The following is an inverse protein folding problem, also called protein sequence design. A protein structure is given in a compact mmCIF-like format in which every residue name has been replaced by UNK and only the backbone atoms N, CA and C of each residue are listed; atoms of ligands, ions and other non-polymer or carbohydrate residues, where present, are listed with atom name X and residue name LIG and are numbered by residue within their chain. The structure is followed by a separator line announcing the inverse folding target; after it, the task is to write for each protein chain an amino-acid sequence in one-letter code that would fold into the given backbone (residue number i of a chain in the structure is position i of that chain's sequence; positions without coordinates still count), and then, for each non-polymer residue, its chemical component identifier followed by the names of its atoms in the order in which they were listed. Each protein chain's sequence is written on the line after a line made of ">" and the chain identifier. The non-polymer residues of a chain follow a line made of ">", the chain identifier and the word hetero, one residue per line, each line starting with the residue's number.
data_IF_332016494040
#
_entry.id   IF_332016494040
#
_cell.length_a   1.000
_cell.length_b   1.000
_cell.length_c   1.000
_cell.angle_alpha   90.00
_cell.angle_beta   90.00
_cell.angle_gamma   90.00
#
_symmetry.space_group_name_H-M   'P 1'
#
loop_
_entity.id
_entity.type
_entity.pdbx_description
1 polymer ?
#
# COMPACT_ATOMS: atom_id res chain seq x y z
N UNK A 1 -9.31 75.12 56.31
CA UNK A 1 -8.11 75.35 55.53
C UNK A 1 -7.73 73.52 55.38
N UNK A 2 -7.82 73.05 54.08
CA UNK A 2 -7.11 71.90 53.54
C UNK A 2 -6.95 70.75 54.42
N UNK A 3 -7.44 69.28 53.94
CA UNK A 3 -7.32 68.74 52.68
C UNK A 3 -8.07 67.50 52.83
N UNK A 4 -8.78 67.06 51.97
CA UNK A 4 -9.46 65.47 51.52
C UNK A 4 -7.79 64.97 50.54
N UNK A 5 -7.72 64.02 51.05
CA UNK A 5 -6.63 63.16 50.19
C UNK A 5 -7.71 62.26 48.87
N UNK A 6 -7.68 62.62 47.75
CA UNK A 6 -8.55 61.49 46.83
C UNK A 6 -7.53 60.56 46.30
N UNK A 7 -6.99 59.00 46.63
CA UNK A 7 -6.35 58.65 46.53
C UNK A 7 -7.19 57.76 44.89
N UNK A 8 -6.26 58.45 43.93
CA UNK A 8 -6.61 57.33 42.74
C UNK A 8 -6.16 56.47 42.63
N UNK A 9 -7.23 55.17 42.39
CA UNK A 9 -6.63 53.92 42.39
C UNK A 9 -6.35 53.62 40.40
N UNK A 10 -5.30 53.71 40.25
CA UNK A 10 -5.23 53.40 38.60
C UNK A 10 -5.31 51.68 38.71
N UNK A 11 -6.07 51.37 38.29
CA UNK A 11 -6.13 50.10 37.55
C UNK A 11 -5.40 50.00 36.28
N UNK A 12 -4.00 49.70 36.25
CA UNK A 12 -3.16 49.01 35.10
C UNK A 12 -3.78 47.88 34.67
N UNK A 13 -4.60 47.85 33.57
CA UNK A 13 -4.91 46.54 32.86
C UNK A 13 -3.89 46.33 32.40
N UNK A 14 -2.98 45.29 32.60
CA UNK A 14 -1.87 44.82 31.57
C UNK A 14 -2.39 43.11 30.89
N UNK A 15 -2.70 43.95 29.76
CA UNK A 15 -2.95 43.03 28.58
C UNK A 15 -1.64 42.27 28.47
N UNK A 16 -1.71 41.05 29.06
CA UNK A 16 -0.65 39.64 28.70
C UNK A 16 -1.02 39.10 27.78
N UNK A 17 -0.63 39.37 26.49
CA UNK A 17 -0.38 38.89 25.41
C UNK A 17 -0.01 37.15 25.86
N UNK A 18 -1.08 36.35 26.11
CA UNK A 18 -0.21 34.75 26.31
C UNK A 18 -0.29 34.30 25.00
N UNK A 19 0.97 34.18 24.61
CA UNK A 19 1.22 33.48 23.11
C UNK A 19 0.90 32.18 23.40
N UNK A 20 -0.07 31.79 22.95
CA UNK A 20 -0.47 30.07 22.58
C UNK A 20 0.43 29.64 21.39
N UNK A 21 0.95 29.05 21.56
CA UNK A 21 1.67 28.05 20.88
C UNK A 21 1.00 26.99 20.10
N UNK A 22 -0.29 27.36 18.77
CA UNK A 22 -0.93 26.34 18.28
C UNK A 22 0.21 25.32 18.17
N UNK A 23 -0.22 24.25 19.26
CA UNK A 23 0.44 22.99 18.13
C UNK A 23 -0.62 22.07 17.34
N UNK A 24 -0.06 21.89 15.92
CA UNK A 24 -0.96 21.30 14.82
C UNK A 24 -0.78 19.61 15.25
N UNK A 25 -2.05 19.42 15.27
CA UNK A 25 -2.89 18.10 14.96
C UNK A 25 -2.14 17.56 14.77
N UNK A 26 -2.12 16.19 15.17
CA UNK A 26 -1.85 15.12 14.40
C UNK A 26 -2.57 14.39 13.52
N UNK A 27 -2.50 14.15 12.46
CA UNK A 27 -3.60 13.97 11.67
C UNK A 27 -3.54 12.15 11.64
N UNK A 28 -2.73 11.27 11.87
CA UNK A 28 -2.73 10.43 12.28
C UNK A 28 -3.40 10.00 13.60
N UNK A 29 -4.23 8.72 13.47
CA UNK A 29 -5.00 8.50 14.96
C UNK A 29 -4.06 7.37 15.11
N UNK A 30 -4.51 7.07 16.19
CA UNK A 30 -3.26 6.61 17.29
C UNK A 30 -1.84 6.35 17.10
N UNK A 31 -1.09 6.76 16.90
CA UNK A 31 0.12 7.26 16.50
C UNK A 31 1.37 6.05 16.99
N UNK A 32 0.87 6.09 18.39
CA UNK A 32 1.95 5.17 18.83
C UNK A 32 1.66 4.22 19.28
N UNK A 33 0.34 3.38 18.63
CA UNK A 33 -0.30 2.24 18.25
C UNK A 33 -0.99 1.34 19.51
N UNK A 34 -1.30 2.45 20.76
CA UNK A 34 -1.75 2.16 22.38
C UNK A 34 -3.41 1.74 22.68
N UNK A 35 -3.77 1.86 21.33
CA UNK A 35 -5.59 1.81 21.64
C UNK A 35 -5.64 0.39 20.66
N UNK A 36 -5.95 -0.83 21.59
CA UNK A 36 -6.00 -1.92 21.19
C UNK A 36 -7.59 -2.80 21.49
N UNK A 37 -8.00 -3.45 21.21
CA UNK A 37 -8.83 -4.32 21.48
C UNK A 37 -8.69 -5.30 22.76
N UNK A 38 -7.88 -6.57 22.52
CA UNK A 38 -7.09 -7.45 23.18
C UNK A 38 -5.87 -7.42 23.56
N UNK A 39 -5.39 -7.32 24.83
CA UNK A 39 -3.97 -7.99 25.65
C UNK A 39 -4.24 -8.90 25.66
N UNK A 40 -3.58 -9.89 24.43
CA UNK A 40 -2.77 -11.05 24.07
C UNK A 40 -1.58 -11.41 24.76
N UNK A 41 -0.58 -12.37 24.64
CA UNK A 41 0.38 -12.55 24.81
C UNK A 41 1.90 -11.61 24.52
N UNK A 42 1.24 -10.30 23.94
CA UNK A 42 2.47 -9.77 23.81
C UNK A 42 2.19 -9.63 22.42
N UNK A 43 1.31 -10.37 21.19
CA UNK A 43 2.03 -10.39 19.80
C UNK A 43 0.19 -10.53 19.29
N UNK A 44 -0.41 -9.63 18.39
CA UNK A 44 -1.34 -10.20 17.83
C UNK A 44 -1.44 -9.61 15.98
N UNK A 45 -2.34 -9.72 15.33
CA UNK A 45 -2.35 -9.11 13.78
C UNK A 45 -2.43 -8.01 14.07
N UNK A 46 -2.33 -7.28 12.90
CA UNK A 46 -2.56 -5.31 13.19
C UNK A 46 -3.90 -5.34 13.23
N UNK A 47 -5.22 -6.23 13.18
CA UNK A 47 -6.62 -6.19 13.07
C UNK A 47 -6.83 -5.85 15.12
N UNK A 48 -6.06 -6.22 15.67
CA UNK A 48 -6.21 -5.51 17.32
C UNK A 48 -6.40 -4.37 17.42
N UNK A 49 -5.23 -3.84 16.59
CA UNK A 49 -5.30 -1.86 16.69
C UNK A 49 -6.67 -1.70 16.30
N UNK A 50 -7.34 -0.47 16.69
CA UNK A 50 -8.60 0.44 16.78
C UNK A 50 -8.93 0.70 15.03
N UNK A 51 -7.50 1.69 15.04
CA UNK A 51 -7.65 2.64 14.03
C UNK A 51 -6.46 2.05 12.53
N UNK A 52 -6.09 1.17 12.98
CA UNK A 52 -5.13 0.71 11.53
C UNK A 52 -5.44 -0.87 11.53
N UNK A 53 -5.20 -0.81 10.15
CA UNK A 53 -6.25 -1.87 9.68
C UNK A 53 -4.80 -2.65 8.63
N UNK A 54 -4.35 -4.03 8.35
CA UNK A 54 -3.90 -4.72 7.13
C UNK A 54 -4.40 -4.19 5.27
N UNK A 55 -3.57 -3.18 4.95
CA UNK A 55 -4.31 -3.63 3.89
C UNK A 55 -4.62 -4.68 3.02
N UNK A 56 -4.02 -5.31 2.97
CA UNK A 56 -4.80 -6.93 2.27
C UNK A 56 -5.57 -7.44 3.36
N UNK A 57 -6.78 -7.52 2.53
CA UNK A 57 -8.36 -7.72 2.96
C UNK A 57 -8.64 -9.42 2.44
N UNK A 58 -7.84 -9.95 2.04
CA UNK A 58 -8.04 -11.27 1.81
C UNK A 58 -7.02 -12.25 2.26
N UNK A 59 -7.79 -13.23 3.71
CA UNK A 59 -6.59 -13.79 4.24
C UNK A 59 -7.44 -15.65 3.58
N UNK A 60 -6.58 -15.59 2.51
CA UNK A 60 -7.00 -16.74 1.82
C UNK A 60 -6.06 -17.84 2.77
N UNK A 61 -6.31 -19.61 3.03
CA UNK A 61 -5.78 -20.35 3.63
C UNK A 61 -4.28 -20.70 3.68
N UNK A 62 -3.62 -20.13 2.32
CA UNK A 62 -2.20 -19.92 2.47
C UNK A 62 -1.61 -18.66 2.72
N UNK A 63 -0.90 -18.35 2.25
CA UNK A 63 0.46 -17.39 2.95
C UNK A 63 -0.05 -16.59 2.69
N UNK A 64 -0.28 -14.91 3.19
CA UNK A 64 -0.22 -13.90 3.24
C UNK A 64 0.55 -12.59 4.06
N UNK A 65 0.37 -11.48 3.46
CA UNK A 65 1.01 -10.63 4.61
C UNK A 65 -0.01 -9.95 5.60
N UNK A 66 0.63 -9.93 6.70
CA UNK A 66 -0.15 -10.25 8.31
C UNK A 66 0.90 -9.03 8.75
N UNK A 67 1.08 -7.26 8.35
CA UNK A 67 1.60 -6.86 9.54
C UNK A 67 1.20 -6.92 11.08
N UNK A 68 2.33 -7.10 12.05
CA UNK A 68 1.62 -7.13 13.50
C UNK A 68 1.62 -6.34 14.57
N UNK A 69 0.74 -6.22 15.40
CA UNK A 69 0.64 -5.10 16.62
C UNK A 69 1.22 -6.13 17.81
N UNK A 70 2.55 -5.61 18.02
CA UNK A 70 3.29 -6.20 19.02
C UNK A 70 3.31 -5.25 20.26
N UNK A 71 2.83 -5.90 21.79
CA UNK A 71 3.11 -4.83 22.82
C UNK A 71 3.64 -5.54 24.38
N UNK A 72 4.00 -5.12 25.07
CA UNK A 72 4.51 -5.81 26.30
C UNK A 72 3.15 -6.14 27.31
N UNK A 73 3.06 -7.08 27.09
CA UNK A 73 2.36 -7.89 28.51
C UNK A 73 2.81 -8.47 29.88
N UNK A 74 3.14 -7.69 30.92
CA UNK A 74 3.66 -8.47 32.07
C UNK A 74 3.22 -9.16 32.39
N UNK A 75 1.43 -9.71 32.31
CA UNK A 75 1.20 -10.90 33.15
C UNK A 75 1.58 -11.89 32.50
N UNK A 76 1.71 -11.89 30.89
CA UNK A 76 2.05 -13.09 29.78
C UNK A 76 3.39 -12.59 29.52
N UNK A 77 4.80 -12.70 29.76
CA UNK A 77 5.81 -12.31 29.02
C UNK A 77 5.96 -12.65 27.91
N UNK A 78 6.30 -12.55 26.62
CA UNK A 78 6.70 -12.83 25.47
C UNK A 78 8.35 -13.64 26.02
N UNK A 79 8.59 -14.63 26.27
CA UNK A 79 10.38 -15.67 25.94
C UNK A 79 10.27 -14.64 24.73
N UNK A 80 11.95 -14.48 24.22
CA UNK A 80 12.96 -14.16 22.92
C UNK A 80 11.92 -13.02 22.65
N UNK A 81 10.82 -12.86 22.39
CA UNK A 81 10.24 -11.83 21.07
C UNK A 81 9.99 -9.81 22.30
N UNK A 82 9.88 -10.39 23.30
CA UNK A 82 9.69 -9.17 24.16
C UNK A 82 11.70 -8.81 24.02
N UNK A 83 11.92 -9.65 23.97
CA UNK A 83 13.84 -9.12 23.76
C UNK A 83 14.00 -8.62 22.29
N UNK A 84 13.25 -9.06 21.40
CA UNK A 84 13.64 -8.15 19.77
C UNK A 84 13.31 -6.81 20.00
N UNK A 85 11.90 -6.19 20.62
CA UNK A 85 11.30 -5.18 20.57
C UNK A 85 11.39 -4.60 21.64
N UNK A 86 11.79 -2.89 21.94
CA UNK A 86 11.50 -2.13 23.11
C UNK A 86 10.77 -0.77 22.42
N UNK A 87 9.52 -1.13 23.25
CA UNK A 87 8.57 0.39 22.58
C UNK A 87 9.09 1.24 22.55
N UNK A 88 9.55 2.67 21.76
CA UNK A 88 9.80 3.91 22.09
C UNK A 88 8.99 4.39 22.95
N UNK A 89 7.85 4.69 22.73
CA UNK A 89 7.11 5.27 23.93
C UNK A 89 5.82 4.02 24.39
N UNK A 90 5.06 4.32 25.41
CA UNK A 90 4.20 3.74 26.22
C UNK A 90 4.62 2.50 25.76
N UNK A 91 4.00 1.23 25.78
CA UNK A 91 3.75 -0.50 25.49
C UNK A 91 4.17 -1.01 24.23
N UNK A 92 3.14 -0.64 23.11
CA UNK A 92 3.14 -1.10 21.75
C UNK A 92 3.67 -0.32 20.71
N UNK A 93 3.88 -1.43 19.59
CA UNK A 93 4.67 -0.99 18.45
C UNK A 93 4.00 -1.93 17.11
N UNK A 94 4.18 -0.71 16.21
CA UNK A 94 3.62 -1.70 14.49
C UNK A 94 5.07 -2.43 14.09
N UNK A 95 4.86 -3.93 13.87
CA UNK A 95 5.74 -4.65 12.93
C UNK A 95 5.45 -4.99 11.82
N UNK A 96 6.45 -4.80 11.04
CA UNK A 96 5.88 -4.96 9.41
C UNK A 96 7.30 -5.66 8.78
N UNK A 97 6.88 -6.65 8.13
CA UNK A 97 7.67 -7.55 7.10
C UNK A 97 8.05 -6.70 5.58
N UNK A 98 9.01 -5.53 5.41
CA UNK A 98 9.56 -5.07 4.35
C UNK A 98 9.86 -5.72 3.54
N UNK A 99 11.01 -7.07 3.47
CA UNK A 99 11.10 -8.20 2.65
C UNK A 99 11.31 -9.61 3.32
N UNK A 100 11.23 -10.58 2.57
CA UNK A 100 11.94 -11.57 3.10
C UNK A 100 11.95 -12.98 2.35
N UNK A 101 13.04 -13.41 2.10
CA UNK A 101 13.64 -14.22 0.78
C UNK A 101 13.16 -15.35 0.49
N UNK A 102 12.50 -16.21 1.28
CA UNK A 102 11.77 -17.69 0.73
C UNK A 102 10.55 -17.29 -0.05
N UNK A 103 9.63 -16.16 0.12
CA UNK A 103 8.79 -15.91 -0.54
C UNK A 103 8.78 -14.55 -1.55
N UNK A 104 8.98 -14.72 -2.68
CA UNK A 104 9.24 -13.53 -3.55
C UNK A 104 8.34 -12.51 -3.43
N UNK A 105 8.38 -11.27 -3.53
CA UNK A 105 7.82 -10.39 -3.77
C UNK A 105 7.06 -10.05 -2.43
N UNK A 106 6.90 -10.63 -0.98
CA UNK A 106 6.61 -10.87 0.32
C UNK A 106 6.89 -9.56 0.78
N UNK A 107 5.55 -8.59 0.90
CA UNK A 107 5.34 -7.07 1.28
C UNK A 107 4.15 -7.52 2.78
N UNK A 108 4.54 -6.66 3.51
CA UNK A 108 3.28 -6.40 4.29
C UNK A 108 3.34 -4.79 4.38
N UNK A 109 1.95 -4.71 4.20
CA UNK A 109 1.72 -3.01 4.70
C UNK A 109 0.39 -2.49 5.70
N UNK A 110 0.64 -1.90 6.69
CA UNK A 110 0.27 -1.02 7.84
C UNK A 110 -0.99 0.14 6.71
N UNK A 111 -1.93 0.23 7.22
CA UNK A 111 -3.01 1.15 6.80
C UNK A 111 -4.04 2.36 7.42
N UNK A 112 -3.37 3.19 7.79
CA UNK A 112 -4.89 3.61 8.22
C UNK A 112 -5.88 4.84 7.87
N UNK A 113 -6.75 5.34 8.28
CA UNK A 113 -7.23 6.41 7.90
C UNK A 113 -7.20 7.62 8.40
N UNK A 114 -6.86 8.83 7.93
CA UNK A 114 -6.53 9.87 8.88
C UNK A 114 -7.58 11.14 9.08
N UNK A 115 -7.34 11.44 10.48
CA UNK A 115 -8.47 12.30 11.19
C UNK A 115 -9.17 13.41 10.19
N UNK A 116 -8.23 13.91 9.35
CA UNK A 116 -8.40 15.09 8.64
C UNK A 116 -8.31 14.34 6.86
N UNK A 117 -8.71 15.22 6.12
CA UNK A 117 -8.69 14.79 4.43
C UNK A 117 -7.22 15.44 4.38
N UNK A 118 -5.79 14.94 4.18
CA UNK A 118 -5.06 16.23 3.14
C UNK A 118 -5.55 17.18 1.96
N UNK A 119 -4.81 17.97 2.00
CA UNK A 119 -5.64 19.48 0.73
C UNK A 119 -4.17 19.39 -0.08
N UNK A 120 -4.94 18.62 -1.23
CA UNK A 120 -4.01 19.65 -2.64
C UNK A 120 -3.85 21.00 -2.55
N UNK A 121 -2.48 21.16 -2.63
CA UNK A 121 -1.53 21.88 -2.29
C UNK A 121 -1.08 22.52 -0.86
N UNK A 122 -1.58 22.05 0.10
CA UNK A 122 -0.89 22.16 1.62
C UNK A 122 0.11 21.56 1.75
N UNK A 123 0.98 21.85 2.77
CA UNK A 123 2.20 20.97 3.02
C UNK A 123 2.09 20.33 4.40
N UNK A 124 2.49 19.69 4.53
CA UNK A 124 2.43 18.58 5.28
C UNK A 124 4.14 18.10 6.34
N UNK A 125 4.05 17.74 7.44
CA UNK A 125 5.42 16.64 8.04
C UNK A 125 5.18 15.72 8.67
N UNK A 126 5.75 14.85 8.01
CA UNK A 126 5.51 13.55 8.64
C UNK A 126 6.86 13.12 9.28
N UNK A 127 6.11 12.68 10.57
CA UNK A 127 7.51 11.92 11.56
C UNK A 127 7.56 10.41 11.63
N UNK A 128 8.45 9.72 11.59
CA UNK A 128 8.17 8.32 12.65
C UNK A 128 9.48 8.04 13.38
N UNK A 129 9.34 7.12 13.90
CA UNK A 129 10.14 6.16 14.46
C UNK A 129 10.46 4.68 14.16
N UNK A 130 11.64 3.95 13.83
CA UNK A 130 11.51 2.97 12.83
C UNK A 130 12.94 2.48 13.53
N UNK A 131 13.26 1.06 13.57
CA UNK A 131 13.84 0.07 13.48
C UNK A 131 13.94 -1.28 13.06
N UNK A 132 14.84 -2.29 13.28
CA UNK A 132 14.70 -3.21 12.80
C UNK A 132 15.11 -4.28 14.06
N UNK A 133 14.63 -4.08 15.42
CA UNK A 133 15.41 -4.99 16.79
C UNK A 133 16.84 -5.29 16.99
N UNK A 134 16.70 -6.16 17.70
CA UNK A 134 18.11 -6.58 18.23
C UNK A 134 19.00 -7.87 17.40
N UNK A 135 18.60 -8.30 15.99
CA UNK A 135 19.34 -9.03 15.70
C UNK A 135 18.88 -11.02 16.14
N UNK A 136 17.87 -11.00 17.15
CA UNK A 136 17.71 -12.33 17.42
C UNK A 136 16.12 -13.07 16.96
N UNK A 137 15.42 -11.91 17.00
CA UNK A 137 13.90 -12.34 16.42
C UNK A 137 13.53 -11.67 14.88
N UNK A 138 12.85 -12.60 13.89
CA UNK A 138 12.57 -11.62 12.87
C UNK A 138 13.40 -10.91 11.92
N UNK A 139 14.66 -10.77 12.25
CA UNK A 139 15.91 -10.23 11.49
C UNK A 139 16.88 -10.58 11.26
N UNK A 140 17.51 -10.45 9.94
CA UNK A 140 18.70 -10.86 9.01
C UNK A 140 19.29 -10.00 7.89
N UNK A 141 18.29 -9.83 7.40
CA UNK A 141 18.33 -8.84 6.55
C UNK A 141 17.92 -7.19 6.99
N UNK A 142 18.62 -6.39 6.10
CA UNK A 142 18.49 -5.34 6.03
C UNK A 142 18.59 -4.49 4.59
N UNK A 143 16.92 -3.63 4.13
CA UNK A 143 16.62 -3.38 2.59
C UNK A 143 16.55 -2.32 2.52
N UNK A 144 16.16 -1.54 1.37
CA UNK A 144 15.92 -0.46 0.97
C UNK A 144 14.06 -0.64 0.43
N UNK A 145 13.83 0.67 0.01
CA UNK A 145 12.64 0.47 -0.34
C UNK A 145 11.09 0.80 1.10
N UNK A 146 11.43 1.25 1.97
CA UNK A 146 10.38 1.68 3.09
C UNK A 146 9.89 2.89 2.50
N UNK A 147 8.75 3.38 2.38
CA UNK A 147 8.05 4.31 2.19
C UNK A 147 6.40 4.69 3.31
N UNK A 148 6.15 5.83 2.34
CA UNK A 148 4.92 6.30 3.12
C UNK A 148 4.32 6.56 1.89
N UNK A 149 2.58 6.47 1.80
CA UNK A 149 1.88 6.56 0.53
C UNK A 149 0.64 6.76 1.08
N UNK A 150 0.22 8.05 0.55
CA UNK A 150 -1.01 8.71 0.34
C UNK A 150 -2.01 8.41 -0.17
N UNK A 151 -3.12 8.66 -0.06
CA UNK A 151 -4.24 7.71 -0.88
C UNK A 151 -5.67 8.63 -0.64
N UNK A 152 -6.62 8.83 -1.74
CA UNK A 152 -7.79 9.25 -1.36
C UNK A 152 -8.62 8.33 -1.12
N UNK A 153 -8.81 6.87 -2.01
CA UNK A 153 -9.26 5.80 -1.27
C UNK A 153 -8.78 4.36 -0.68
N UNK A 154 -9.24 3.35 0.31
CA UNK A 154 -8.30 2.14 1.06
C UNK A 154 -7.58 1.39 -0.16
N UNK A 155 -6.34 1.10 -0.38
CA UNK A 155 -5.51 0.38 -0.75
C UNK A 155 -5.96 -0.47 -0.27
N UNK A 156 -5.17 -1.70 -1.58
CA UNK A 156 -5.63 -2.75 -1.68
C UNK A 156 -4.54 -3.90 -2.06
N UNK A 157 -3.75 -4.19 -0.88
CA UNK A 157 -2.74 -5.35 -1.28
C UNK A 157 -3.46 -6.88 -1.66
N UNK A 158 -2.92 -7.40 -2.63
CA UNK A 158 -3.20 -8.71 -3.11
C UNK A 158 -2.13 -9.64 -2.14
N UNK A 159 -2.85 -10.82 -1.05
CA UNK A 159 -1.85 -11.43 -0.93
C UNK A 159 -0.93 -10.95 0.12
N UNK A 160 0.27 -10.72 -0.14
CA UNK A 160 1.34 -10.46 0.31
C UNK A 160 2.47 -9.70 -1.13
N UNK A 161 1.64 -9.69 -1.84
CA UNK A 161 2.41 -8.84 -3.02
C UNK A 161 2.76 -7.49 -3.05
N UNK A 162 3.97 -6.57 -3.41
CA UNK A 162 4.23 -5.41 -3.51
C UNK A 162 2.29 -4.70 -4.21
N UNK A 163 2.63 -3.44 -3.29
CA UNK A 163 1.50 -2.49 -3.61
C UNK A 163 2.26 -1.67 -5.25
N UNK A 164 1.55 -1.27 -6.26
CA UNK A 164 2.16 -1.05 -7.19
C UNK A 164 2.06 0.20 -7.15
N UNK A 165 1.97 0.96 -6.40
CA UNK A 165 1.86 2.63 -6.51
C UNK A 165 3.46 3.18 -6.22
N UNK A 166 3.28 4.37 -7.25
CA UNK A 166 4.97 5.50 -6.17
C UNK A 166 4.34 5.77 -4.74
N UNK A 167 5.04 5.76 -3.53
CA UNK A 167 4.72 6.25 -2.60
C UNK A 167 5.55 7.63 -2.58
N UNK A 168 4.94 8.96 -1.87
CA UNK A 168 5.42 9.87 -1.69
C UNK A 168 6.92 10.25 -1.26
N UNK A 169 7.07 9.12 -0.40
CA UNK A 169 8.34 9.01 0.50
C UNK A 169 9.27 7.27 0.50
N UNK A 170 10.31 7.57 -0.01
CA UNK A 170 10.65 6.28 0.27
C UNK A 170 11.98 6.02 0.98
N UNK A 171 12.91 5.27 1.75
CA UNK A 171 14.17 5.32 1.64
C UNK A 171 15.10 4.51 0.99
N UNK A 172 15.80 4.95 -0.09
CA UNK A 172 16.31 4.51 -1.01
C UNK A 172 17.50 3.38 -1.04
N UNK A 173 18.19 3.80 -0.05
CA UNK A 173 19.73 3.40 0.58
C UNK A 173 19.01 2.15 1.26
N UNK A 174 19.88 0.89 1.59
CA UNK A 174 19.85 0.17 2.65
C UNK A 174 19.43 0.49 4.01
N UNK A 175 18.62 0.34 4.39
CA UNK A 175 18.07 0.55 6.36
C UNK A 175 18.59 -0.23 6.90
N UNK A 176 19.20 0.02 7.86
CA UNK A 176 19.66 -0.94 9.48
C UNK A 176 19.73 0.04 10.65
N UNK A 177 19.18 -0.29 11.27
CA UNK A 177 19.43 0.21 13.28
C UNK A 177 18.96 -1.00 13.64
N UNK A 178 19.31 -0.57 14.92
CA UNK A 178 18.92 -1.64 15.94
C UNK A 178 18.11 -0.36 17.42
N UNK A 179 18.70 0.67 17.05
CA UNK A 179 18.53 1.98 17.53
C UNK A 179 17.07 2.64 17.51
N UNK A 180 16.38 3.17 17.91
CA UNK A 180 14.97 3.78 17.29
C UNK A 180 15.08 5.08 16.30
N UNK A 181 15.27 5.12 15.15
CA UNK A 181 15.77 6.32 14.32
C UNK A 181 14.51 7.01 13.92
N UNK A 182 14.47 8.24 14.45
CA UNK A 182 13.91 9.54 13.51
C UNK A 182 13.52 9.38 12.15
N UNK A 183 13.10 9.27 11.00
CA UNK A 183 12.61 9.50 10.00
C UNK A 183 11.63 10.42 9.81
N UNK A 184 12.18 11.59 9.11
CA UNK A 184 10.96 13.06 8.66
C UNK A 184 11.22 13.31 7.67
N UNK A 185 9.58 13.69 6.96
CA UNK A 185 9.58 14.45 5.47
C UNK A 185 8.79 15.47 5.48
N UNK A 186 8.94 16.40 4.41
CA UNK A 186 7.92 17.23 4.26
C UNK A 186 7.46 17.03 2.95
N UNK A 187 5.83 17.50 2.69
CA UNK A 187 5.10 16.85 1.36
C UNK A 187 4.42 17.76 0.83
N UNK A 188 4.24 18.55 -0.14
CA UNK A 188 3.21 19.11 -0.37
C UNK A 188 2.30 17.80 -1.63
N UNK A 189 1.21 18.16 -0.65
CA UNK A 189 -0.17 17.36 -1.25
C UNK A 189 -0.55 17.60 -2.52
N UNK A 190 -0.05 16.68 -3.61
CA UNK A 190 -0.73 16.49 -4.69
C UNK A 190 -2.30 16.16 -5.23
N UNK A 191 -2.78 15.83 -4.31
CA UNK A 191 -4.39 15.36 -4.31
C UNK A 191 -4.91 15.34 -2.65
N UNK A 192 -6.32 15.27 -3.21
CA UNK A 192 -6.74 14.94 -1.50
C UNK A 192 -6.80 13.87 -1.00
N UNK A 193 -5.99 13.32 0.03
CA UNK A 193 -5.73 12.41 0.73
C UNK A 193 -6.34 11.83 1.85
N UNK A 194 -7.47 10.86 2.21
CA UNK A 194 -8.01 10.50 3.31
C UNK A 194 -7.33 9.06 4.08
N UNK A 195 -5.90 8.36 3.37
CA UNK A 195 -5.22 7.04 3.94
C UNK A 195 -3.87 7.54 4.05
N UNK A 196 -3.41 6.72 5.01
CA UNK A 196 -1.88 6.73 4.83
C UNK A 196 -1.31 5.10 5.08
N UNK A 197 -0.74 4.80 4.32
CA UNK A 197 -0.08 3.26 3.47
C UNK A 197 1.26 3.16 3.92
N UNK A 198 1.55 2.32 4.89
CA UNK A 198 3.32 2.19 5.25
C UNK A 198 3.71 0.43 4.57
N UNK A 199 4.78 0.77 4.09
CA UNK A 199 5.30 -0.72 3.99
C UNK A 199 6.48 -0.72 3.01
N UNK A 200 7.12 -1.20 1.56
CA UNK A 200 8.23 -1.39 1.23
C UNK A 200 7.37 -1.75 -0.29
N UNK A 201 7.74 -0.53 -1.22
CA UNK A 201 6.50 -0.39 -2.55
C UNK A 201 7.45 -1.17 -3.47
N UNK A 202 8.31 -1.43 -3.25
CA UNK A 202 9.79 -2.08 -4.06
C UNK A 202 9.55 -3.06 -4.58
N UNK A 203 9.58 -4.02 -5.81
CA UNK A 203 9.37 -5.37 -6.13
C UNK A 203 10.78 -6.05 -5.79
N UNK A 204 11.14 -7.11 -5.47
CA UNK A 204 12.05 -8.09 -5.27
C UNK A 204 13.66 -7.46 -5.98
N UNK A 205 13.29 -7.18 -7.48
CA UNK A 205 14.54 -6.72 -8.60
C UNK A 205 14.94 -5.42 -8.16
N UNK A 206 14.03 -4.48 -7.41
CA UNK A 206 14.65 -3.62 -7.22
C UNK A 206 14.87 -2.92 -5.60
N UNK A 207 14.49 -4.45 -5.05
CA UNK A 207 14.81 -4.45 -3.37
C UNK A 207 16.27 -4.43 -3.00
N UNK A 208 16.87 -3.65 -3.16
CA UNK A 208 18.31 -3.96 -2.62
C UNK A 208 18.22 -4.33 -0.88
N UNK A 209 19.20 -5.33 -0.76
CA UNK A 209 19.33 -6.40 0.53
C UNK A 209 21.08 -6.22 0.87
N UNK A 210 21.04 -6.34 2.03
CA UNK A 210 22.47 -6.82 2.92
C UNK A 210 22.22 -7.73 4.48
N UNK A 211 22.76 -9.04 4.21
CA UNK A 211 22.88 -9.60 5.42
C UNK A 211 23.31 -8.78 6.66
N UNK A 212 23.04 -8.91 7.41
CA UNK A 212 23.48 -8.63 8.65
C UNK A 212 23.97 -9.89 9.75
N UNK A 213 23.18 -10.84 9.37
CA UNK A 213 24.13 -12.29 10.61
C UNK A 213 23.28 -13.11 9.65
N UNK A 214 23.73 -14.48 10.10
CA UNK A 214 22.85 -15.34 9.51
C UNK A 214 22.08 -16.02 10.04
N UNK A 215 20.82 -16.66 9.70
CA UNK A 215 19.01 -16.66 9.85
C UNK A 215 18.54 -17.71 9.13
N UNK A 216 18.01 -18.86 9.15
CA UNK A 216 17.24 -20.09 8.67
C UNK A 216 16.31 -19.48 7.78
N UNK A 217 15.55 -18.26 8.49
CA UNK A 217 14.92 -17.36 8.22
C UNK A 217 14.65 -15.87 6.95
N UNK A 218 16.01 -15.49 6.73
CA UNK A 218 16.29 -14.54 6.26
C UNK A 218 15.54 -13.58 5.98
N UNK A 219 14.74 -12.36 6.45
CA UNK A 219 13.85 -11.32 6.40
C UNK A 219 14.28 -10.06 7.16
N UNK A 220 14.01 -8.50 6.33
CA UNK A 220 13.89 -7.50 6.71
C UNK A 220 12.60 -6.81 7.34
N UNK A 221 12.81 -6.69 8.65
CA UNK A 221 11.89 -6.88 10.03
C UNK A 221 11.92 -4.86 10.42
N UNK A 222 10.46 -4.47 10.34
CA UNK A 222 10.62 -2.77 10.45
C UNK A 222 9.39 -3.13 11.62
N UNK A 223 10.32 -2.33 13.17
CA UNK A 223 9.28 -1.76 13.82
C UNK A 223 9.10 -0.29 14.06
N UNK A 224 8.08 0.55 13.95
CA UNK A 224 7.39 1.65 13.94
C UNK A 224 6.67 2.59 15.21
N UNK A 225 7.27 3.26 15.69
CA UNK A 225 6.48 3.67 16.83
C UNK A 225 6.60 5.42 16.50
N UNK A 226 5.43 6.36 17.56
CA UNK A 226 5.60 7.58 17.32
C UNK A 226 5.32 7.95 15.83
N UNK A 227 4.28 7.92 15.44
CA UNK A 227 3.99 8.38 13.96
C UNK A 227 3.47 9.74 14.43
N UNK A 228 3.81 10.91 13.28
CA UNK A 228 3.00 12.04 13.22
C UNK A 228 2.86 12.63 12.33
N UNK A 229 2.10 13.01 11.86
CA UNK A 229 1.60 14.26 10.36
C UNK A 229 0.73 15.05 10.44
N UNK A 230 1.53 16.14 10.96
CA UNK A 230 1.21 17.67 10.98
C UNK A 230 0.62 18.59 9.56
N UNK A 231 -0.36 19.31 9.74
CA UNK A 231 -0.06 20.66 8.68
C UNK A 231 0.58 21.55 8.63
N UNK A 232 2.04 21.89 8.18
CA UNK A 232 2.63 23.02 8.40
C UNK A 232 1.74 24.48 7.19
N UNK A 233 0.72 25.11 8.20
CA UNK A 233 0.47 26.52 7.19
C UNK A 233 1.88 27.17 6.48
N UNK A 234 1.24 27.69 5.18
CA UNK A 234 2.43 28.03 4.48
C UNK A 234 1.96 29.47 5.11
N UNK A 235 3.50 30.11 5.41
CA UNK A 235 3.53 31.67 5.96
C UNK A 235 2.71 32.46 4.57
N UNK A 236 1.70 33.22 4.91
CA UNK A 236 1.49 34.11 3.65
C UNK A 236 3.10 35.02 3.61
N UNK A 237 2.96 34.73 2.02
CA UNK A 237 4.31 35.66 1.18
C UNK A 237 3.82 37.03 1.65
N UNK A 238 4.48 38.17 2.42
CA UNK A 238 4.16 39.36 2.41
C UNK A 238 3.71 39.68 0.47
N UNK A 239 1.95 39.55 0.31
CA UNK A 239 1.72 40.30 -0.49
C UNK A 239 1.82 41.58 -0.62
N UNK A 240 2.34 42.36 -1.52
CA UNK A 240 2.10 43.93 -1.83
C UNK A 240 1.08 44.07 -1.79
N UNK A 241 0.49 45.01 -0.74
CA UNK A 241 -1.05 45.37 -0.45
C UNK A 241 -1.02 46.19 -1.88
N UNK A 242 -2.28 45.68 -2.46
CA UNK A 242 -3.14 46.60 -3.42
C UNK A 242 -4.88 46.35 -2.54
N UNK A 243 -4.89 47.35 -2.18
CA UNK A 243 -6.64 47.88 -2.13
C UNK A 243 -7.02 47.78 -3.40
N UNK A 244 -7.92 47.13 -3.31
CA UNK A 244 -9.58 47.82 -3.20
C UNK A 244 -10.69 47.26 -3.81
N UNK A 245 -12.05 47.23 -3.01
CA UNK A 245 -13.28 47.27 -2.97
C UNK A 245 -14.49 46.12 -3.67
N UNK A 246 -15.17 45.05 -2.64
CA UNK A 246 -16.39 45.03 -2.85
C UNK A 246 -16.87 43.74 -3.99
N UNK A 247 -18.33 43.22 -3.98
CA UNK A 247 -19.20 43.09 -3.00
C UNK A 247 -19.44 41.98 -2.85
N UNK A 248 -20.34 41.64 -1.77
CA UNK A 248 -21.26 40.93 -1.01
C UNK A 248 -22.12 40.33 -1.68
N UNK A 249 -23.21 39.16 -1.71
CA UNK A 249 -24.65 38.74 -1.74
C UNK A 249 -24.50 37.36 -1.34
N UNK A 250 -25.33 37.25 -0.33
CA UNK A 250 -25.89 35.89 0.34
C UNK A 250 -27.45 35.30 -0.17
N UNK A 251 -26.96 34.14 -0.23
CA UNK A 251 -28.12 32.98 -0.05
C UNK A 251 -29.51 33.16 -0.94
N UNK A 252 -29.94 31.97 -1.13
CA UNK A 252 -30.03 30.79 -0.08
C UNK A 252 -30.65 29.43 -0.63
N UNK A 253 -30.32 28.40 0.68
CA UNK A 253 -30.89 26.95 -0.27
C UNK A 253 -31.85 26.85 -0.69
N UNK A 254 -31.94 25.61 -1.27
CA UNK A 254 -33.24 24.80 -1.36
C UNK A 254 -32.82 23.15 -1.21
N UNK A 255 -34.05 22.65 0.27
CA UNK A 255 -34.40 21.35 0.01
C UNK A 255 -35.07 21.18 -0.51
N UNK A 256 -35.22 19.60 -1.40
CA UNK A 256 -36.41 18.89 -1.54
C UNK A 256 -36.17 17.43 -1.82
N UNK A 257 -36.59 16.08 -1.14
CA UNK A 257 -36.72 15.03 -1.10
C UNK A 257 -36.31 14.09 -2.48
N UNK A 258 -36.38 12.95 -2.04
CA UNK A 258 -35.88 11.88 -3.52
C UNK A 258 -37.13 11.30 -3.38
N UNK A 259 -37.61 10.53 -4.94
CA UNK A 259 -38.52 9.49 -5.18
C UNK A 259 -37.97 8.31 -5.62
N UNK A 260 -38.37 7.55 -4.68
CA UNK A 260 -38.88 5.73 -5.28
C UNK A 260 -37.76 4.86 -6.06
N UNK A 261 -37.69 4.02 -4.89
CA UNK A 261 -37.47 2.56 -5.48
C UNK A 261 -38.42 2.01 -6.09
N UNK A 262 -38.33 1.26 -7.17
CA UNK A 262 -38.59 0.38 -8.21
C UNK A 262 -38.51 -1.02 -7.82
N UNK A 263 -38.68 -1.81 -7.47
CA UNK A 263 -38.44 -3.41 -7.57
C UNK A 263 -38.40 -3.75 -9.12
N UNK A 264 -36.76 -4.36 -9.31
CA UNK A 264 -36.35 -4.80 -10.55
C UNK A 264 -36.41 -6.58 -9.93
N UNK A 265 -37.14 -7.31 -10.43
CA UNK A 265 -37.34 -8.67 -10.21
C UNK A 265 -35.86 -9.65 -11.11
N UNK A 266 -35.72 -10.29 -10.01
CA UNK A 266 -34.46 -10.79 -10.29
C UNK A 266 -34.20 -11.75 -11.50
N UNK A 267 -33.56 -11.59 -13.03
CA UNK A 267 -33.34 -12.85 -13.45
C UNK A 267 -32.14 -12.73 -13.47
N UNK A 268 -32.08 -14.19 -13.03
CA UNK A 268 -30.95 -14.64 -13.01
C UNK A 268 -29.60 -14.78 -13.99
N UNK A 269 -28.71 -13.55 -13.84
CA UNK A 269 -27.64 -13.16 -15.18
C UNK A 269 -26.55 -14.01 -14.40
N UNK A 270 -26.03 -14.89 -15.34
CA UNK A 270 -24.85 -15.41 -15.63
C UNK A 270 -23.62 -13.86 -15.30
N UNK A 271 -23.25 -14.04 -13.68
CA UNK A 271 -22.01 -13.17 -13.53
C UNK A 271 -21.10 -12.54 -15.00
N UNK A 272 -21.10 -11.74 -15.25
CA UNK A 272 -20.43 -11.08 -16.27
C UNK A 272 -18.77 -10.90 -15.41
N UNK A 273 -18.02 -11.14 -16.13
CA UNK A 273 -16.58 -11.12 -15.45
C UNK A 273 -15.86 -9.85 -15.59
N UNK A 274 -15.59 -9.74 -14.23
CA UNK A 274 -15.25 -8.49 -13.72
C UNK A 274 -13.69 -8.37 -13.96
N UNK A 275 -13.28 -8.26 -15.00
CA UNK A 275 -12.07 -7.55 -15.39
C UNK A 275 -11.64 -6.58 -14.49
N UNK A 276 -10.57 -7.14 -13.62
CA UNK A 276 -10.20 -5.69 -12.72
C UNK A 276 -9.18 -5.46 -13.88
N UNK A 277 -8.51 -3.90 -13.88
CA UNK A 277 -8.01 -3.36 -15.06
C UNK A 277 -6.57 -3.78 -14.00
N UNK A 278 -5.71 -4.50 -13.98
CA UNK A 278 -4.30 -4.09 -13.17
C UNK A 278 -3.57 -4.36 -14.53
N UNK A 279 -2.08 -3.76 -13.47
CA UNK A 279 -0.90 -3.11 -14.69
C UNK A 279 -0.42 -4.46 -15.51
N UNK A 280 -0.67 -4.71 -16.89
CA UNK A 280 0.21 -5.29 -17.27
C UNK A 280 1.32 -5.31 -17.60
N UNK A 281 2.58 -6.19 -17.55
CA UNK A 281 3.71 -6.46 -17.11
C UNK A 281 4.40 -7.47 -18.86
N UNK A 282 5.37 -6.29 -19.82
CA UNK A 282 5.11 -6.85 -21.18
C UNK A 282 6.67 -7.42 -20.75
N UNK A 283 6.78 -9.45 -20.53
CA UNK A 283 7.53 -10.51 -20.32
C UNK A 283 8.27 -10.62 -21.21
N UNK A 284 7.72 -10.60 -22.20
CA UNK A 284 8.45 -10.84 -23.82
C UNK A 284 8.17 -10.33 -25.04
N UNK A 285 8.97 -9.72 -25.76
CA UNK A 285 8.70 -9.27 -27.20
C UNK A 285 8.74 -10.63 -28.34
N UNK A 286 8.02 -10.36 -29.52
CA UNK A 286 8.56 -11.75 -30.41
C UNK A 286 8.10 -11.33 -32.12
N UNK A 287 9.04 -11.32 -32.95
CA UNK A 287 8.69 -11.08 -34.34
C UNK A 287 8.17 -12.34 -34.96
N UNK A 288 6.87 -11.90 -35.73
CA UNK A 288 5.83 -13.44 -36.52
C UNK A 288 6.12 -12.95 -37.58
N UNK A 289 6.00 -14.19 -38.58
CA UNK A 289 5.95 -13.78 -39.84
C UNK A 289 4.56 -14.46 -41.42
N UNK A 290 3.84 -14.78 -39.79
CA UNK A 290 2.20 -15.29 -40.20
C UNK A 290 1.37 -14.71 -39.55
N UNK A 291 0.24 -14.30 -40.31
CA UNK A 291 -1.11 -13.28 -39.17
C UNK A 291 -1.61 -14.56 -38.87
N UNK A 292 -1.40 -15.59 -38.89
CA UNK A 292 -2.18 -16.47 -38.41
C UNK A 292 -1.26 -16.91 -37.40
N UNK A 293 -1.53 -17.24 -35.79
CA UNK A 293 -0.89 -17.59 -34.46
C UNK A 293 -1.44 -18.73 -33.96
N UNK A 294 -0.53 -19.55 -33.83
CA UNK A 294 -1.28 -20.84 -33.36
C UNK A 294 -1.11 -21.26 -31.96
N UNK A 295 -1.53 -20.69 -30.75
CA UNK A 295 -0.93 -20.84 -29.12
C UNK A 295 -1.22 -22.69 -28.65
N UNK A 296 -0.27 -22.88 -27.69
CA UNK A 296 -0.89 -23.80 -27.01
C UNK A 296 -0.37 -23.75 -25.34
N UNK A 297 -0.85 -23.67 -24.79
CA UNK A 297 -0.62 -23.50 -23.19
C UNK A 297 -0.92 -24.45 -22.46
N UNK A 298 -0.13 -24.70 -21.32
CA UNK A 298 0.17 -25.40 -20.62
C UNK A 298 0.74 -25.44 -18.84
N UNK A 299 0.80 -25.58 -17.99
CA UNK A 299 1.08 -25.91 -16.74
C UNK A 299 2.73 -26.47 -17.40
N UNK A 300 4.04 -25.94 -16.70
CA UNK A 300 5.25 -26.80 -17.52
C UNK A 300 5.63 -27.08 -16.52
N UNK A 301 5.70 -26.90 -14.68
CA UNK A 301 5.76 -27.31 -13.82
C UNK A 301 5.05 -28.66 -12.71
N UNK A 302 4.45 -27.83 -11.99
CA UNK A 302 3.37 -28.93 -11.04
C UNK A 302 1.91 -28.33 -11.24
N UNK A 303 1.02 -28.68 -11.87
CA UNK A 303 -0.40 -28.97 -11.92
C UNK A 303 -1.02 -28.73 -10.22
N UNK A 304 -0.91 -27.15 -10.20
CA UNK A 304 -1.06 -26.65 -8.74
C UNK A 304 -2.37 -25.76 -8.49
N UNK A 305 -2.85 -26.19 -9.55
CA UNK A 305 -3.99 -25.18 -9.51
C UNK A 305 -4.33 -23.63 -9.94
N UNK A 306 -3.47 -23.39 -10.51
CA UNK A 306 -3.40 -21.92 -11.22
C UNK A 306 -4.76 -21.95 -12.41
N UNK A 307 -5.59 -21.04 -12.30
CA UNK A 307 -6.14 -20.65 -12.96
C UNK A 307 -6.41 -19.45 -13.56
N UNK A 308 -6.49 -19.76 -14.69
CA UNK A 308 -6.07 -18.04 -15.70
C UNK A 308 -7.05 -17.80 -16.51
N UNK A 309 -7.15 -16.36 -17.03
CA UNK A 309 -8.06 -15.77 -18.23
C UNK A 309 -6.81 -15.40 -19.35
N UNK A 310 -6.99 -15.46 -20.57
CA UNK A 310 -6.19 -15.08 -21.72
C UNK A 310 -6.82 -13.96 -22.65
N UNK A 311 -6.05 -12.82 -22.66
CA UNK A 311 -6.96 -11.44 -23.45
C UNK A 311 -5.83 -11.33 -24.78
N UNK A 312 -6.55 -11.29 -25.73
CA UNK A 312 -6.02 -10.88 -27.21
C UNK A 312 -6.57 -9.22 -27.51
N UNK A 313 -5.53 -8.18 -27.28
CA UNK A 313 -5.84 -7.30 -27.55
C UNK A 313 -7.40 -6.87 -26.92
N UNK A 314 -7.18 -6.89 -25.32
CA UNK A 314 -8.63 -6.59 -24.57
C UNK A 314 -9.47 -7.62 -24.90
N UNK A 315 -9.76 -8.37 -25.85
CA UNK A 315 -11.10 -9.51 -26.02
C UNK A 315 -10.39 -11.19 -25.23
N UNK A 316 -11.25 -11.72 -24.71
CA UNK A 316 -10.80 -13.07 -24.13
C UNK A 316 -10.99 -13.83 -25.01
N UNK A 317 -9.76 -14.69 -24.97
CA UNK A 317 -9.66 -15.49 -25.89
C UNK A 317 -9.49 -17.19 -25.15
N UNK A 318 -9.52 -17.03 -23.72
CA UNK A 318 -9.62 -18.36 -22.78
C UNK A 318 -9.81 -17.57 -21.35
N UNK A 319 -11.16 -17.79 -20.82
CA UNK A 319 -11.56 -18.22 -19.92
C UNK A 319 -11.60 -18.71 -18.85
N UNK A 320 -10.98 -18.38 -17.40
CA UNK A 320 -11.30 -19.12 -15.81
C UNK A 320 -10.54 -20.51 -16.08
N UNK A 321 -9.74 -20.78 -16.66
CA UNK A 321 -9.27 -22.05 -17.80
C UNK A 321 -7.93 -22.76 -16.31
N UNK A 322 -8.12 -23.71 -15.62
CA UNK A 322 -7.27 -24.55 -14.90
C UNK A 322 -6.21 -25.02 -15.13
N UNK A 323 -5.06 -24.66 -15.50
CA UNK A 323 -4.09 -24.97 -16.15
C UNK A 323 -3.59 -26.57 -16.45
N UNK A 324 -3.36 -26.90 -16.47
CA UNK A 324 -3.45 -28.30 -16.73
C UNK A 324 -1.55 -29.44 -17.57
N UNK A 325 -1.05 -30.20 -17.15
CA UNK A 325 -0.09 -30.89 -18.12
C UNK A 325 -0.47 -30.47 -19.51
N UNK A 326 -1.67 -31.10 -19.62
CA UNK A 326 -2.08 -31.11 -20.88
C UNK A 326 -2.44 -29.85 -21.82
N UNK A 327 -1.44 -29.63 -22.78
CA UNK A 327 -2.15 -28.84 -23.92
C UNK A 327 -2.71 -28.19 -24.33
N UNK A 328 -3.76 -26.96 -24.02
CA UNK A 328 -5.09 -25.98 -24.52
C UNK A 328 -4.25 -25.86 -25.61
N UNK A 329 -5.06 -25.89 -27.05
CA UNK A 329 -4.81 -25.14 -28.30
C UNK A 329 -5.81 -23.88 -28.34
N UNK A 330 -4.97 -22.75 -29.14
CA UNK A 330 -5.51 -22.05 -29.20
C UNK A 330 -5.29 -21.20 -30.37
N UNK A 331 -5.93 -20.11 -31.24
CA UNK A 331 -5.94 -19.91 -32.45
C UNK A 331 -5.81 -18.05 -32.24
N UNK A 332 -5.13 -17.22 -32.22
CA UNK A 332 -5.63 -15.98 -32.44
C UNK A 332 -4.67 -15.43 -34.17
N UNK A 333 -5.22 -13.96 -34.34
CA UNK A 333 -5.00 -13.62 -35.34
C UNK A 333 -4.49 -11.86 -35.51
N UNK A 334 -2.75 -11.99 -35.66
CA UNK A 334 -2.56 -10.59 -35.53
C UNK A 334 -3.38 -9.31 -36.72
N UNK A 335 -3.17 -8.50 -35.88
CA UNK A 335 -4.52 -7.27 -36.15
C UNK A 335 -2.97 -5.98 -37.01
N UNK A 336 -2.85 -5.74 -38.07
CA UNK A 336 -2.29 -4.60 -38.40
C UNK A 336 -2.52 -3.65 -38.47
N UNK A 337 -1.65 -2.59 -37.41
CA UNK A 337 -1.86 -1.33 -37.43
C UNK A 337 -2.50 -1.28 -35.49
N UNK A 338 -2.23 -1.97 -34.70
CA UNK A 338 -2.92 -2.29 -33.90
C UNK A 338 -1.89 -2.79 -32.72
N UNK A 339 -1.73 -2.13 -31.70
CA UNK A 339 -0.61 -3.39 -30.44
C UNK A 339 -1.53 -4.50 -30.33
N UNK A 340 -0.53 -5.52 -30.76
CA UNK A 340 -0.72 -6.62 -30.61
C UNK A 340 -0.54 -7.69 -29.57
N UNK A 341 -0.78 -7.90 -28.49
CA UNK A 341 -0.77 -7.95 -27.03
C UNK A 341 -1.36 -9.41 -26.42
N UNK A 342 -0.86 -10.44 -26.25
CA UNK A 342 -1.64 -11.54 -25.37
C UNK A 342 -1.51 -11.27 -23.71
N UNK A 343 -2.67 -10.86 -23.23
CA UNK A 343 -2.00 -10.83 -21.77
C UNK A 343 -2.69 -12.17 -20.84
N UNK A 344 -2.01 -12.75 -20.10
CA UNK A 344 -2.28 -13.54 -19.06
C UNK A 344 -2.72 -12.85 -17.57
N UNK A 345 -4.06 -13.21 -17.58
CA UNK A 345 -4.52 -12.96 -16.32
C UNK A 345 -4.61 -13.96 -15.37
N UNK A 346 -4.30 -14.34 -13.77
CA UNK A 346 -4.61 -15.26 -13.35
C UNK A 346 -5.54 -15.06 -12.07
N UNK A 347 -6.46 -15.58 -11.93
CA UNK A 347 -7.76 -15.65 -10.17
C UNK A 347 -6.87 -16.17 -9.09
N UNK A 348 -6.19 -16.91 -9.71
CA UNK A 348 -5.27 -17.15 -8.22
C UNK A 348 -3.67 -17.44 -8.64
N UNK A 349 -3.04 -17.50 -7.48
CA UNK A 349 -1.60 -17.75 -7.52
C UNK A 349 -1.21 -19.34 -7.82
N UNK A 350 -2.13 -20.14 -7.90
CA UNK A 350 -1.56 -21.72 -7.75
C UNK A 350 -1.28 -21.74 -6.20
N UNK A 351 -0.67 -23.05 -6.30
CA UNK A 351 0.08 -23.46 -4.30
C UNK A 351 1.74 -22.68 -4.53
N UNK A 352 1.95 -22.73 -5.46
CA UNK A 352 3.66 -22.28 -5.67
C UNK A 352 3.02 -21.17 -6.58
N UNK A 353 3.05 -19.77 -6.16
CA UNK A 353 3.14 -18.60 -6.60
C UNK A 353 4.55 -18.33 -7.35
N UNK A 354 4.37 -17.38 -8.41
CA UNK A 354 3.17 -16.87 -9.20
C UNK A 354 2.52 -17.90 -9.98
N UNK A 355 1.53 -17.42 -10.29
CA UNK A 355 0.88 -18.27 -11.19
C UNK A 355 1.23 -18.11 -12.82
N UNK A 356 2.09 -19.49 -13.42
CA UNK A 356 2.73 -19.67 -14.13
C UNK A 356 2.56 -20.39 -15.52
N UNK A 357 2.44 -20.06 -16.45
CA UNK A 357 1.84 -20.41 -17.69
C UNK A 357 3.22 -20.55 -18.60
N UNK A 358 3.07 -21.62 -19.11
CA UNK A 358 3.83 -22.29 -20.27
C UNK A 358 2.90 -22.32 -21.74
N UNK A 359 3.66 -21.55 -22.68
CA UNK A 359 3.29 -20.85 -24.17
C UNK A 359 4.20 -21.68 -24.73
N UNK A 360 3.50 -22.23 -25.73
CA UNK A 360 4.38 -22.71 -27.22
C UNK A 360 3.49 -21.92 -28.55
N UNK A 361 4.02 -20.94 -28.99
CA UNK A 361 3.93 -19.99 -29.89
C UNK A 361 4.51 -20.29 -31.86
N UNK A 362 3.21 -20.60 -32.43
CA UNK A 362 3.84 -20.84 -33.58
C UNK A 362 2.99 -19.99 -34.87
N UNK A 363 4.00 -18.98 -35.28
CA UNK A 363 3.84 -18.31 -36.59
C UNK A 363 4.31 -18.62 -37.59
N UNK A 364 3.41 -19.06 -38.70
CA UNK A 364 4.33 -19.78 -39.73
C UNK A 364 5.56 -20.58 -39.67
N UNK A 365 6.94 -20.49 -40.04
CA UNK A 365 8.14 -21.35 -39.80
C UNK A 365 8.35 -21.40 -38.65
N UNK A 366 8.19 -20.17 -37.76
CA UNK A 366 8.64 -19.84 -36.20
C UNK A 366 8.12 -20.57 -35.68
N UNK A 367 8.82 -21.51 -34.33
CA UNK A 367 8.35 -21.64 -33.24
C UNK A 367 8.92 -20.90 -32.32
N UNK A 368 8.47 -20.87 -30.71
CA UNK A 368 8.78 -20.28 -29.83
C UNK A 368 8.64 -20.95 -28.48
N UNK A 369 8.76 -21.39 -27.45
CA UNK A 369 8.56 -21.39 -25.87
C UNK A 369 8.91 -20.62 -25.29
N UNK A 370 7.99 -20.38 -24.34
CA UNK A 370 8.17 -19.14 -23.04
C UNK A 370 7.48 -19.98 -22.33
N UNK A 371 7.92 -19.14 -21.05
CA UNK A 371 6.64 -19.05 -19.62
C UNK A 371 6.98 -17.85 -19.10
N UNK A 372 5.73 -17.27 -19.30
CA UNK A 372 4.58 -16.21 -18.49
C UNK A 372 4.66 -16.53 -17.08
N UNK A 373 4.57 -15.58 -16.28
CA UNK A 373 3.93 -15.45 -14.72
C UNK A 373 2.96 -14.89 -14.80
N UNK A 374 1.97 -14.49 -13.89
CA UNK A 374 0.79 -13.17 -13.64
C UNK A 374 0.72 -13.32 -12.11
N UNK A 375 0.55 -12.58 -11.51
CA UNK A 375 0.37 -12.58 -10.03
C UNK A 375 -1.50 -11.59 -9.96
N UNK A 376 -1.53 -11.52 -8.67
CA UNK A 376 -2.93 -11.48 -8.52
C UNK A 376 -2.84 -9.60 -8.88
N UNK A 377 -2.22 -9.37 -8.51
CA UNK A 377 -2.02 -7.46 -8.66
C UNK A 377 -1.08 -7.29 -10.33
N UNK A 378 -0.74 -7.78 -10.87
CA UNK A 378 -0.16 -7.83 -11.91
C UNK A 378 -0.41 -8.77 -13.37
N UNK A 379 -0.86 -8.24 -14.69
CA UNK A 379 -0.66 -9.29 -15.48
C UNK A 379 0.59 -9.86 -16.46
N UNK A 380 0.57 -10.99 -16.76
CA UNK A 380 1.61 -11.26 -17.59
C UNK A 380 1.68 -10.63 -19.11
N UNK A 381 2.43 -10.12 -19.90
CA UNK A 381 2.32 -9.60 -21.25
C UNK A 381 3.18 -10.60 -22.76
N UNK A 382 2.68 -10.78 -23.59
CA UNK A 382 3.68 -11.11 -24.34
C UNK A 382 3.16 -9.93 -25.85
N UNK A 383 3.82 -8.97 -25.80
CA UNK A 383 4.07 -8.33 -27.49
C UNK A 383 4.23 -8.99 -29.15
N UNK A 384 3.27 -8.92 -29.97
CA UNK A 384 3.80 -10.11 -31.00
C UNK A 384 3.66 -8.68 -31.79
N UNK A 385 5.22 -8.68 -32.51
CA UNK A 385 5.67 -7.45 -33.49
C UNK A 385 5.67 -8.36 -34.84
N UNK A 386 5.38 -7.10 -35.81
CA UNK A 386 5.46 -8.16 -37.41
C UNK A 386 6.76 -7.28 -37.89
#
# INVERSE_FOLDING_TARGET
>A
MRAKLFKHLIIACGLFFTITTLHAQNLIPNPSFEKFHEETRGHAYLDNLEDWFNANTSKPKSLYGTPDHLFINEKQPLNGIKDSFKPRTGTSVLGIISYMQRVNDYREYASVKLNETLKKGETYQFTAYIKNGNQVAFGAIASNGFGVYFSDNKIRQYVYEPLMVTPQYQIDDIFYTTDWKKITFTYVAEGDYKYMTIGNFLDDVKTDIKYINYDVDPQCYIYLDDLSLIHIPSTPEEEDVKEDTSEVIVAPVAVVTPPKQEEIQVKEVKEKLIYEERPTVVQSSIYITSYEISLSVWDDKTVDGDVVSLFWNGEPVLQEYELTAKKKKLKIKYEPGKENVLILYAHNLGKEPPNTMAIAIKAGKKKRQLSIRSTLGKSGGIRFKR
#
